data_IF_902006082466
#
_entry.id   IF_902006082466
#
_cell.length_a   1.000
_cell.length_b   1.000
_cell.length_c   1.000
_cell.angle_alpha   90.00
_cell.angle_beta   90.00
_cell.angle_gamma   90.00
#
_symmetry.space_group_name_H-M   'P 1'
#
loop_
_entity.id
_entity.type
_entity.pdbx_description
1 polymer ?
#
# COMPACT_ATOMS: atom_id res chain seq x y z
N UNK A 1 24.75 3.12 7.00
CA UNK A 1 23.23 3.61 6.42
C UNK A 1 23.04 2.92 5.35
N UNK A 2 22.80 1.77 4.65
CA UNK A 2 22.55 1.08 3.11
C UNK A 2 21.03 1.72 2.68
N UNK A 3 20.60 2.11 1.86
CA UNK A 3 20.16 3.04 1.13
C UNK A 3 19.11 1.73 0.36
N UNK A 4 17.98 1.16 1.29
CA UNK A 4 16.61 0.75 0.87
C UNK A 4 16.15 1.39 -0.48
N UNK A 5 16.92 1.67 -1.93
CA UNK A 5 16.13 2.21 -2.66
C UNK A 5 15.71 1.13 -3.69
N UNK A 6 14.05 0.30 -3.48
CA UNK A 6 13.38 -0.33 -4.05
C UNK A 6 13.20 -0.26 -5.69
N UNK A 7 14.75 1.10 -5.74
CA UNK A 7 14.36 1.72 -7.76
C UNK A 7 16.10 1.69 -7.91
N UNK A 8 17.51 0.45 -7.88
CA UNK A 8 18.43 0.81 -8.38
C UNK A 8 18.00 0.13 -9.57
N UNK A 9 18.46 1.48 -10.65
CA UNK A 9 18.53 1.27 -12.17
C UNK A 9 18.65 0.17 -13.07
N UNK A 10 19.69 -0.76 -12.01
CA UNK A 10 20.24 -1.59 -12.36
C UNK A 10 19.82 -3.72 -12.24
N UNK A 11 18.77 -3.20 -11.81
CA UNK A 11 18.17 -5.18 -12.42
C UNK A 11 16.79 -4.64 -12.05
N UNK A 12 15.21 -4.83 -12.50
CA UNK A 12 13.71 -5.12 -12.01
C UNK A 12 13.96 -6.20 -11.19
N UNK A 13 13.80 -6.62 -9.85
CA UNK A 13 13.82 -7.80 -9.50
C UNK A 13 12.83 -8.38 -9.70
N UNK A 14 11.67 -8.23 -10.52
CA UNK A 14 10.73 -9.00 -11.80
C UNK A 14 11.74 -9.70 -12.81
N UNK A 15 12.46 -8.81 -13.49
CA UNK A 15 13.33 -9.84 -14.38
C UNK A 15 13.73 -10.64 -13.58
N UNK A 16 14.75 -10.53 -12.67
CA UNK A 16 15.44 -11.37 -12.15
C UNK A 16 14.89 -12.48 -11.88
N UNK A 17 13.69 -12.73 -10.82
CA UNK A 17 12.53 -13.28 -10.82
C UNK A 17 12.29 -14.28 -12.16
N UNK A 18 11.62 -13.82 -13.17
CA UNK A 18 11.45 -13.95 -14.24
C UNK A 18 13.12 -15.01 -14.82
N UNK A 19 13.48 -14.59 -14.75
CA UNK A 19 14.82 -15.30 -15.33
C UNK A 19 14.91 -16.32 -14.58
N UNK A 20 15.36 -16.50 -13.14
CA UNK A 20 15.08 -17.67 -12.67
C UNK A 20 13.77 -18.54 -12.58
N UNK A 21 12.89 -18.15 -13.07
CA UNK A 21 11.44 -18.96 -13.43
C UNK A 21 11.82 -19.63 -14.55
N UNK A 22 12.16 -19.08 -15.98
CA UNK A 22 12.26 -19.62 -17.11
C UNK A 22 13.10 -20.03 -17.57
N UNK A 23 14.00 -19.42 -17.22
CA UNK A 23 15.67 -20.17 -17.97
C UNK A 23 15.80 -21.58 -17.41
N UNK A 24 16.03 -22.51 -18.35
CA UNK A 24 16.19 -24.13 -18.21
C UNK A 24 17.11 -24.41 -17.31
N UNK A 25 18.53 -23.40 -16.95
CA UNK A 25 19.86 -23.57 -16.43
C UNK A 25 19.32 -23.98 -15.16
N UNK A 26 18.44 -23.63 -14.43
CA UNK A 26 17.96 -23.66 -12.98
C UNK A 26 16.89 -24.64 -12.48
N UNK A 27 16.77 -25.25 -11.62
CA UNK A 27 16.44 -26.46 -11.18
C UNK A 27 14.50 -26.23 -11.39
N UNK A 28 14.33 -27.40 -11.79
CA UNK A 28 12.60 -26.97 -11.75
C UNK A 28 12.15 -26.73 -10.15
N UNK A 29 12.67 -27.02 -9.07
CA UNK A 29 12.90 -26.47 -7.42
C UNK A 29 12.95 -25.07 -7.51
N UNK A 30 13.96 -24.39 -8.28
CA UNK A 30 14.39 -23.06 -8.42
C UNK A 30 13.09 -22.07 -9.14
N UNK A 31 13.34 -22.86 -9.86
CA UNK A 31 11.80 -22.19 -11.22
C UNK A 31 10.75 -22.13 -10.33
N UNK A 32 10.18 -22.72 -9.54
CA UNK A 32 8.98 -23.26 -9.19
C UNK A 32 8.75 -21.87 -7.82
N UNK A 33 10.04 -22.13 -7.30
CA UNK A 33 10.18 -21.09 -6.04
C UNK A 33 10.07 -19.54 -6.58
N UNK A 34 10.79 -19.52 -7.30
CA UNK A 34 11.13 -18.28 -8.08
C UNK A 34 9.40 -17.54 -8.34
N UNK A 35 8.76 -18.38 -9.19
CA UNK A 35 7.83 -18.13 -9.69
C UNK A 35 6.46 -17.39 -8.56
N UNK A 36 7.03 -18.33 -7.19
CA UNK A 36 5.91 -18.37 -6.18
C UNK A 36 6.49 -16.72 -5.80
N UNK A 37 7.44 -16.59 -5.66
CA UNK A 37 7.82 -15.40 -5.13
C UNK A 37 7.55 -13.89 -5.92
N UNK A 38 7.51 -14.44 -7.36
CA UNK A 38 6.89 -13.11 -8.20
C UNK A 38 5.36 -13.28 -8.25
N UNK A 39 4.51 -14.26 -7.86
CA UNK A 39 3.46 -13.89 -8.29
C UNK A 39 2.85 -13.73 -6.70
N UNK A 40 3.03 -14.39 -6.23
CA UNK A 40 2.05 -14.14 -4.48
C UNK A 40 3.10 -13.06 -3.51
N UNK A 41 4.34 -12.55 -3.71
CA UNK A 41 5.12 -12.02 -3.48
C UNK A 41 5.08 -10.47 -3.23
N UNK A 42 6.38 -10.85 -4.23
CA UNK A 42 6.46 -8.89 -5.38
C UNK A 42 5.11 -8.53 -5.88
N UNK A 43 4.24 -9.39 -6.71
CA UNK A 43 3.38 -8.51 -7.44
C UNK A 43 1.99 -8.24 -6.02
N UNK A 44 1.84 -8.90 -5.57
CA UNK A 44 0.98 -8.52 -4.26
C UNK A 44 1.50 -7.28 -3.81
N UNK A 45 2.87 -7.08 -3.03
CA UNK A 45 3.33 -5.77 -2.85
C UNK A 45 3.48 -4.64 -3.94
N UNK A 46 3.60 -5.12 -5.11
CA UNK A 46 4.00 -3.57 -5.62
C UNK A 46 2.62 -3.16 -5.59
N UNK A 47 1.43 -4.42 -6.07
CA UNK A 47 0.11 -3.89 -6.20
C UNK A 47 -0.52 -3.67 -4.95
N UNK A 48 0.09 -3.41 -3.89
CA UNK A 48 -0.41 -2.88 -2.67
C UNK A 48 -1.46 -2.87 -2.06
N UNK A 49 -2.69 -3.76 -1.96
CA UNK A 49 -3.85 -3.73 -1.78
C UNK A 49 -3.78 -4.32 -0.11
N UNK A 50 -3.90 -2.97 0.34
CA UNK A 50 -3.93 -2.78 2.06
C UNK A 50 -4.71 -3.67 3.10
N UNK A 51 -6.18 -3.85 2.33
CA UNK A 51 -7.18 -4.48 2.60
C UNK A 51 -6.88 -5.80 2.63
N UNK A 52 -6.65 -6.22 1.21
CA UNK A 52 -6.32 -7.86 1.24
C UNK A 52 -5.58 -7.90 1.84
N UNK A 53 -4.19 -7.99 1.81
CA UNK A 53 -2.71 -8.28 2.44
C UNK A 53 -2.79 -8.24 4.34
N UNK A 54 -4.20 -8.16 4.90
CA UNK A 54 -4.42 -8.79 6.32
C UNK A 54 -3.17 -8.83 6.69
N UNK A 55 -2.70 -8.11 7.53
CA UNK A 55 -1.09 -7.36 8.03
C UNK A 55 -0.22 -8.58 9.05
N UNK A 56 -1.36 -9.55 9.68
CA UNK A 56 -0.98 -10.89 10.57
C UNK A 56 -0.61 -11.99 9.37
N UNK A 57 -0.88 -12.63 8.30
CA UNK A 57 -0.75 -13.54 7.39
C UNK A 57 -0.05 -13.63 6.08
N UNK A 58 0.07 -12.09 5.70
CA UNK A 58 1.07 -11.83 4.61
C UNK A 58 2.59 -11.57 5.14
N UNK A 59 3.24 -11.60 6.41
CA UNK A 59 4.47 -11.68 6.99
C UNK A 59 4.71 -13.23 6.65
N UNK A 60 4.05 -13.99 7.32
CA UNK A 60 5.03 -15.32 7.93
C UNK A 60 4.54 -15.99 6.07
N UNK A 61 3.98 -15.85 5.45
CA UNK A 61 3.81 -16.46 3.95
C UNK A 61 4.58 -15.88 2.77
N UNK A 62 5.10 -14.79 3.17
CA UNK A 62 5.72 -13.56 2.41
C UNK A 62 7.42 -14.80 2.73
N UNK A 63 8.07 -14.61 4.07
CA UNK A 63 8.61 -14.79 4.57
C UNK A 63 9.44 -16.13 4.30
N UNK A 64 8.17 -17.30 4.40
CA UNK A 64 8.49 -18.35 4.13
C UNK A 64 8.96 -18.61 2.84
N UNK A 65 7.87 -17.98 1.44
CA UNK A 65 8.32 -18.17 0.17
C UNK A 65 9.92 -17.55 -0.58
N UNK A 66 10.34 -16.22 0.46
CA UNK A 66 11.47 -15.82 0.05
C UNK A 66 12.62 -16.67 0.60
N UNK A 67 12.18 -17.42 2.11
CA UNK A 67 13.53 -18.48 2.58
C UNK A 67 13.49 -19.54 1.33
N UNK A 68 12.45 -20.03 1.12
CA UNK A 68 12.29 -21.42 0.19
C UNK A 68 13.32 -21.13 -1.51
N UNK A 69 13.02 -20.12 -2.05
CA UNK A 69 13.88 -19.51 -3.12
C UNK A 69 14.86 -19.21 -2.78
N UNK A 70 15.77 -18.96 -1.59
CA UNK A 70 17.02 -18.41 -1.13
C UNK A 70 17.50 -20.04 -1.27
N UNK A 71 16.79 -20.90 -0.56
CA UNK A 71 17.33 -22.07 -0.63
C UNK A 71 17.50 -23.12 -1.77
N UNK A 72 16.63 -23.15 -2.91
CA UNK A 72 16.51 -23.41 -3.76
C UNK A 72 17.69 -22.82 -4.89
N UNK A 73 18.34 -21.55 -4.55
CA UNK A 73 19.73 -21.06 -5.34
C UNK A 73 20.67 -21.64 -5.33
N UNK A 74 20.85 -22.78 -4.87
CA UNK A 74 22.25 -23.78 -4.32
C UNK A 74 23.27 -22.75 -3.69
N UNK A 75 23.62 -21.88 -3.52
CA UNK A 75 24.55 -20.75 -2.83
C UNK A 75 25.83 -21.72 -1.95
N UNK A 76 26.89 -20.92 -1.50
CA UNK A 76 27.51 -21.28 -0.43
C UNK A 76 26.74 -20.80 0.46
N UNK A 77 27.55 -22.12 1.20
CA UNK A 77 26.73 -22.30 3.12
C UNK A 77 26.73 -20.58 3.34
N UNK A 78 27.91 -20.07 3.23
CA UNK A 78 28.31 -18.78 3.84
C UNK A 78 27.03 -17.61 3.56
N UNK A 79 26.47 -17.76 2.14
CA UNK A 79 26.15 -16.47 1.36
C UNK A 79 24.61 -17.22 2.02
N UNK A 80 23.94 -18.52 1.87
CA UNK A 80 23.31 -18.70 2.02
C UNK A 80 22.34 -18.49 3.85
N UNK A 81 23.41 -18.29 4.69
CA UNK A 81 22.99 -18.14 6.12
C UNK A 81 22.78 -16.58 6.15
N UNK A 82 23.83 -15.92 5.96
CA UNK A 82 23.86 -14.60 5.41
C UNK A 82 22.44 -14.14 4.95
N UNK A 83 22.03 -14.39 3.52
CA UNK A 83 20.44 -13.96 3.10
C UNK A 83 19.42 -14.61 4.33
N UNK A 84 19.81 -15.49 4.64
CA UNK A 84 18.67 -16.31 5.45
C UNK A 84 18.42 -15.59 6.90
N UNK A 85 19.84 -15.37 7.57
CA UNK A 85 19.69 -14.00 8.66
C UNK A 85 19.12 -12.95 8.33
N UNK A 86 19.77 -11.83 7.36
CA UNK A 86 19.11 -10.92 6.78
C UNK A 86 17.68 -10.98 7.12
N UNK A 87 17.04 -11.71 5.89
CA UNK A 87 15.90 -12.02 5.66
C UNK A 87 14.87 -12.50 6.97
N UNK A 88 15.62 -12.93 8.15
CA UNK A 88 15.55 -13.39 9.57
C UNK A 88 15.01 -12.15 10.38
N UNK A 89 16.18 -10.86 10.26
CA UNK A 89 15.96 -10.09 10.80
C UNK A 89 15.03 -8.82 9.99
N UNK A 90 14.72 -9.32 8.92
CA UNK A 90 13.84 -8.42 8.13
C UNK A 90 12.39 -8.76 8.49
N UNK A 91 12.02 -10.02 8.88
CA UNK A 91 11.08 -10.65 9.64
C UNK A 91 10.81 -10.22 10.70
N UNK A 92 11.40 -10.08 11.67
CA UNK A 92 11.39 -9.76 12.80
C UNK A 92 11.53 -8.38 13.02
N UNK A 93 12.61 -7.69 12.56
CA UNK A 93 12.43 -5.97 13.16
C UNK A 93 11.67 -5.23 12.41
N UNK A 94 11.47 -6.06 10.75
CA UNK A 94 10.84 -5.42 9.62
C UNK A 94 9.55 -5.14 10.23
N UNK A 95 8.75 -6.60 10.85
CA UNK A 95 7.47 -6.36 11.20
C UNK A 95 7.25 -5.91 12.33
N UNK A 96 8.42 -5.44 13.56
CA UNK A 96 8.10 -4.38 14.19
C UNK A 96 8.27 -3.07 14.15
N UNK A 97 9.29 -2.43 12.98
CA UNK A 97 8.77 -1.45 11.98
C UNK A 97 7.50 -0.78 12.01
N UNK A 98 7.00 -1.84 10.80
CA UNK A 98 5.38 -1.80 10.10
C UNK A 98 4.57 -1.97 10.95
N UNK A 99 4.55 -2.62 12.11
CA UNK A 99 3.35 -3.58 13.28
C UNK A 99 3.46 -2.38 14.42
N UNK A 100 4.49 -1.77 15.46
CA UNK A 100 4.07 -0.76 16.36
C UNK A 100 4.18 0.45 15.10
N UNK A 101 2.77 1.29 15.07
CA UNK A 101 2.67 2.13 14.87
C UNK A 101 3.99 3.37 14.67
N UNK A 102 4.34 3.54 13.70
CA UNK A 102 5.25 5.03 14.07
C UNK A 102 4.65 6.13 13.71
N UNK A 103 3.45 6.19 13.77
CA UNK A 103 2.48 7.38 14.32
C UNK A 103 2.17 7.30 15.64
N UNK A 104 2.59 7.95 16.83
CA UNK A 104 2.28 8.23 17.90
C UNK A 104 0.44 8.26 17.77
N UNK A 105 -0.18 7.28 19.19
CA UNK A 105 -1.38 7.35 19.08
C UNK A 105 -1.89 8.64 19.40
N UNK A 106 -0.93 9.42 19.49
CA UNK A 106 -1.88 11.47 19.93
C UNK A 106 -1.81 11.84 18.71
N UNK A 107 -0.76 11.81 17.84
CA UNK A 107 -0.99 12.28 16.51
C UNK A 107 -1.85 11.39 15.97
N UNK A 108 -2.04 10.18 15.61
CA UNK A 108 -3.26 9.44 14.88
C UNK A 108 -4.35 9.85 14.97
N UNK A 109 -5.07 10.07 16.41
CA UNK A 109 -5.41 10.80 16.43
C UNK A 109 -6.14 12.73 16.44
N UNK A 110 -5.10 12.95 16.34
CA UNK A 110 -4.99 14.43 16.12
C UNK A 110 -5.07 14.36 14.18
N UNK A 111 -4.82 13.56 13.76
CA UNK A 111 -5.56 13.46 11.83
C UNK A 111 -6.30 13.19 12.48
N UNK A 112 -6.99 11.98 13.02
CA UNK A 112 -8.48 11.38 12.73
C UNK A 112 -9.41 12.96 13.30
N UNK A 113 -8.97 13.34 14.33
CA UNK A 113 -10.22 14.51 14.89
C UNK A 113 -9.67 16.06 13.71
N UNK A 114 -8.43 16.13 13.26
CA UNK A 114 -9.09 16.93 12.13
C UNK A 114 -9.61 16.98 10.60
N UNK A 115 -9.28 15.88 10.14
CA UNK A 115 -10.18 14.96 9.04
C UNK A 115 -11.44 15.11 9.50
N UNK A 116 -11.90 14.58 10.42
CA UNK A 116 -13.49 14.38 10.48
C UNK A 116 -14.24 16.07 10.80
N UNK A 117 -13.17 16.41 11.42
CA UNK A 117 -13.67 18.28 11.68
C UNK A 117 -13.51 18.71 9.95
N UNK A 118 -12.90 18.54 9.34
CA UNK A 118 -12.60 18.96 7.92
C UNK A 118 -13.55 18.31 7.61
N UNK A 119 -14.27 17.02 7.03
CA UNK A 119 -15.32 16.76 7.13
C UNK A 119 -16.77 16.98 7.09
N UNK A 120 -17.11 17.31 8.50
CA UNK A 120 -17.88 18.27 9.16
C UNK A 120 -18.42 19.59 8.68
N UNK A 121 -17.26 20.16 8.53
CA UNK A 121 -17.45 21.55 8.19
C UNK A 121 -17.33 21.83 6.50
N UNK A 122 -16.87 20.92 6.27
CA UNK A 122 -17.36 20.66 4.44
C UNK A 122 -19.02 20.42 4.10
N UNK A 123 -19.63 19.42 4.96
CA UNK A 123 -20.75 19.26 4.91
C UNK A 123 -21.93 20.55 4.91
N UNK A 124 -21.52 20.98 6.28
CA UNK A 124 -21.95 22.56 6.57
C UNK A 124 -21.83 23.52 5.94
N UNK A 125 -20.54 23.43 5.11
CA UNK A 125 -20.48 24.44 3.76
C UNK A 125 -21.29 24.23 2.66
N UNK A 126 -21.65 22.69 2.41
CA UNK A 126 -22.56 22.63 1.14
C UNK A 126 -23.98 22.77 1.33
N UNK A 127 -24.21 22.63 2.57
CA UNK A 127 -26.10 22.81 3.00
C UNK A 127 -25.88 24.25 2.76
N UNK A 128 -24.85 25.17 3.60
CA UNK A 128 -24.82 26.79 3.57
C UNK A 128 -25.30 27.28 2.14
N UNK A 129 -24.17 26.53 1.25
CA UNK A 129 -24.42 27.10 -0.67
C UNK A 129 -25.80 26.33 -0.91
N UNK A 130 -26.36 25.11 -0.92
CA UNK A 130 -28.09 24.97 -1.07
C UNK A 130 -28.66 25.96 -0.55
N UNK A 131 -28.80 26.54 0.64
CA UNK A 131 -29.13 27.22 1.38
C UNK A 131 -29.52 28.52 0.67
N UNK A 132 -28.72 28.99 0.33
CA UNK A 132 -28.27 30.41 -0.31
C UNK A 132 -29.00 30.41 -1.66
N UNK A 133 -28.52 29.12 -2.38
CA UNK A 133 -29.25 28.76 -3.61
C UNK A 133 -30.77 28.60 -3.81
N UNK A 134 -31.50 28.20 -2.54
CA UNK A 134 -32.72 28.15 -2.77
C UNK A 134 -33.49 29.60 -1.92
N UNK A 135 -32.32 30.54 -1.47
CA UNK A 135 -33.22 31.64 -1.04
C UNK A 135 -32.93 32.68 -2.49
N UNK A 136 -32.08 32.62 -2.98
CA UNK A 136 -31.66 33.16 -4.56
C UNK A 136 -32.80 32.94 -5.24
N UNK A 137 -33.06 31.74 -5.76
CA UNK A 137 -34.12 31.06 -6.55
C UNK A 137 -35.43 31.65 -5.93
N UNK A 138 -35.70 31.77 -5.13
CA UNK A 138 -37.09 32.42 -3.63
C UNK A 138 -37.48 33.81 -4.41
N UNK A 139 -36.48 34.41 -3.81
CA UNK A 139 -36.23 35.97 -4.51
C UNK A 139 -36.65 36.39 -5.72
N UNK A 140 -35.67 35.47 -6.41
CA UNK A 140 -35.69 35.37 -7.97
C UNK A 140 -37.22 35.73 -8.74
N UNK A 141 -37.55 34.46 -8.51
CA UNK A 141 -39.47 33.97 -8.46
C UNK A 141 -40.34 35.14 -7.85
N UNK A 142 -39.97 35.82 -6.98
CA UNK A 142 -40.94 36.51 -6.47
C UNK A 142 -40.87 38.19 -6.86
N UNK A 143 -39.86 38.38 -7.14
CA UNK A 143 -39.27 39.66 -8.17
C UNK A 143 -40.13 39.57 -9.63
N UNK A 144 -39.70 38.59 -10.08
CA UNK A 144 -40.31 38.54 -11.58
C UNK A 144 -41.75 38.41 -11.40
N UNK A 145 -42.45 38.01 -10.60
CA UNK A 145 -43.87 37.55 -10.22
C UNK A 145 -44.39 38.84 -10.21
N UNK A 146 -43.94 39.57 -9.40
CA UNK A 146 -44.07 40.81 -8.81
C UNK A 146 -44.12 41.84 -10.09
N UNK A 147 -43.11 41.59 -10.81
CA UNK A 147 -43.30 42.72 -12.43
C UNK A 147 -44.30 41.97 -13.90
N UNK A 148 -44.87 40.82 -13.18
CA UNK A 148 -45.81 40.44 -14.19
C UNK A 148 -46.73 40.87 -13.75
N UNK A 149 -47.64 41.00 -12.55
CA UNK A 149 -48.88 41.63 -12.01
C UNK A 149 -48.79 43.12 -11.83
N UNK A 150 -47.66 44.20 -12.53
CA UNK A 150 -48.09 45.63 -12.75
C UNK A 150 -47.57 46.07 -14.11
N UNK A 151 -48.07 45.45 -14.94
CA UNK A 151 -48.58 45.31 -16.25
C UNK A 151 -49.98 45.44 -16.21
#
# INVERSE_FOLDING_TARGET
>A
MAKFNAFDGACDGSAVLLLLGEVPAFSSAMQSSAKAVRDHVRNELAHCNLYRLGCSKVSRTVFMRCRHCVQSLLLSPSDETKLLGELGDWETKGTKFCGNSPVDPSLLSLVHNEVSQLASNLDDFVLQVQRRKKTYWRLAFQKSRNLLINF
#
